data_IF_262128282335
#
_entry.id   IF_262128282335
#
_cell.length_a   1.000
_cell.length_b   1.000
_cell.length_c   1.000
_cell.angle_alpha   90.00
_cell.angle_beta   90.00
_cell.angle_gamma   90.00
#
_symmetry.space_group_name_H-M   'P 1'
#
loop_
_entity.id
_entity.type
_entity.pdbx_description
1 polymer ?
#
# COMPACT_ATOMS: atom_id res chain seq x y z
N UNK A 1 8.44 -8.64 16.29
CA UNK A 1 6.88 -8.05 14.72
C UNK A 1 6.85 -9.42 14.37
N UNK A 2 5.58 -8.69 14.14
CA UNK A 2 5.10 -10.60 12.93
C UNK A 2 6.14 -10.61 11.56
N UNK A 3 5.38 -11.73 10.81
CA UNK A 3 6.01 -11.91 9.48
C UNK A 3 5.91 -10.65 8.47
N UNK A 4 6.94 -10.68 7.49
CA UNK A 4 6.94 -9.79 6.67
C UNK A 4 6.17 -10.43 5.39
N UNK A 5 5.85 -11.13 5.19
CA UNK A 5 4.46 -11.76 4.58
C UNK A 5 2.90 -10.48 4.49
N UNK A 6 3.24 -10.29 6.19
CA UNK A 6 2.15 -9.01 6.04
C UNK A 6 2.16 -8.32 5.62
N UNK A 7 3.29 -7.56 4.83
CA UNK A 7 3.88 -6.68 4.13
C UNK A 7 3.48 -6.71 2.64
N UNK A 8 3.72 -7.87 2.13
CA UNK A 8 3.33 -8.01 0.76
C UNK A 8 2.08 -9.19 0.51
N UNK A 9 0.70 -8.40 0.20
CA UNK A 9 -0.31 -9.55 0.21
C UNK A 9 -0.41 -9.42 -1.31
N UNK A 10 -0.62 -10.29 -2.26
CA UNK A 10 -1.09 -10.78 -3.69
C UNK A 10 -2.63 -10.16 -3.43
N UNK A 11 -3.20 -9.38 -4.29
CA UNK A 11 -4.87 -9.41 -3.95
C UNK A 11 -5.37 -8.23 -5.37
N UNK A 12 -6.32 -7.84 -5.24
CA UNK A 12 -7.10 -6.92 -5.87
C UNK A 12 -7.18 -5.82 -5.45
N UNK A 13 -6.71 -5.07 -6.42
CA UNK A 13 -7.14 -3.59 -5.60
C UNK A 13 -8.55 -2.96 -5.81
N UNK A 14 -8.92 -1.55 -5.55
CA UNK A 14 -7.93 -0.64 -5.68
C UNK A 14 -6.98 -0.21 -4.30
N UNK A 15 -8.08 -0.77 -3.46
CA UNK A 15 -7.20 -0.98 -1.57
C UNK A 15 -7.27 -1.96 -1.22
N UNK A 16 -5.97 -1.57 -0.25
CA UNK A 16 -5.89 -2.38 0.57
C UNK A 16 -6.77 -2.76 1.50
N UNK A 17 -6.64 -1.55 1.98
CA UNK A 17 -7.92 -1.37 3.60
C UNK A 17 -9.57 -1.11 3.29
N UNK A 18 -10.05 -1.02 2.56
CA UNK A 18 -11.12 -0.73 1.50
C UNK A 18 -11.80 -1.70 1.03
N UNK A 19 -10.78 -2.59 -0.19
CA UNK A 19 -11.15 -3.81 -0.93
C UNK A 19 -10.20 -5.02 -0.38
N UNK A 20 -9.47 -5.69 -0.03
CA UNK A 20 -9.19 -6.86 0.17
C UNK A 20 -9.58 -6.68 1.85
N UNK A 21 -9.34 -5.90 2.74
CA UNK A 21 -9.37 -6.45 4.06
C UNK A 21 -11.25 -6.72 4.33
N UNK A 22 -12.23 -5.64 3.83
CA UNK A 22 -13.20 -6.09 3.55
C UNK A 22 -13.84 -7.26 2.86
N UNK A 23 -13.09 -7.15 1.95
CA UNK A 23 -13.32 -8.65 1.13
C UNK A 23 -12.95 -9.96 2.26
N UNK A 24 -12.00 -10.05 2.56
CA UNK A 24 -11.41 -10.86 3.28
C UNK A 24 -12.19 -11.11 4.78
N UNK A 25 -12.89 -10.46 5.48
CA UNK A 25 -13.99 -10.06 6.14
C UNK A 25 -14.63 -10.62 6.16
N UNK A 26 -15.21 -10.54 4.94
CA UNK A 26 -16.81 -11.20 4.30
C UNK A 26 -16.55 -12.50 4.08
N UNK A 27 -15.03 -13.24 3.48
CA UNK A 27 -14.97 -14.31 3.43
C UNK A 27 -14.84 -15.00 5.17
N UNK A 28 -14.28 -14.85 6.15
CA UNK A 28 -14.56 -14.92 7.24
C UNK A 28 -15.48 -15.16 7.48
N UNK A 29 -16.36 -14.29 7.87
CA UNK A 29 -17.65 -14.54 8.59
C UNK A 29 -18.81 -15.33 7.58
N UNK A 30 -18.49 -15.80 6.42
CA UNK A 30 -19.21 -16.39 5.74
C UNK A 30 -18.81 -17.87 5.91
N UNK A 31 -17.77 -18.22 6.00
CA UNK A 31 -17.11 -19.63 6.49
C UNK A 31 -17.86 -19.76 7.50
N UNK A 32 -17.34 -18.89 8.72
CA UNK A 32 -18.04 -18.79 10.20
C UNK A 32 -19.71 -19.04 9.83
N UNK A 33 -20.34 -18.87 9.18
CA UNK A 33 -22.08 -18.60 8.98
C UNK A 33 -22.81 -19.39 7.75
N UNK A 34 -22.24 -20.64 7.39
CA UNK A 34 -22.43 -20.88 6.56
C UNK A 34 -24.33 -21.52 6.13
N UNK A 35 -25.05 -21.46 6.84
CA UNK A 35 -26.27 -21.57 7.22
C UNK A 35 -27.08 -20.36 7.26
N UNK A 36 -26.77 -18.89 7.35
CA UNK A 36 -27.53 -17.72 7.46
C UNK A 36 -27.98 -17.45 5.96
N UNK A 37 -29.29 -17.04 5.71
CA UNK A 37 -30.15 -16.46 4.75
C UNK A 37 -29.85 -15.32 4.12
N UNK A 38 -29.51 -14.22 5.19
CA UNK A 38 -28.88 -13.10 4.90
C UNK A 38 -28.11 -12.25 5.51
N UNK A 39 -26.95 -11.64 4.87
CA UNK A 39 -26.03 -10.55 5.91
C UNK A 39 -26.43 -9.11 5.93
N UNK A 40 -25.80 -8.36 6.97
CA UNK A 40 -26.34 -7.22 6.71
C UNK A 40 -24.65 -6.95 6.97
N UNK A 41 -23.83 -5.72 6.29
CA UNK A 41 -22.53 -5.16 6.65
C UNK A 41 -22.74 -3.62 6.65
N UNK A 42 -22.72 -3.45 7.45
CA UNK A 42 -22.61 -1.75 7.94
C UNK A 42 -21.21 -1.36 7.73
N UNK A 43 -20.69 -0.42 7.39
CA UNK A 43 -19.39 0.03 7.00
C UNK A 43 -19.30 1.98 7.22
N UNK A 44 -18.49 2.13 8.12
CA UNK A 44 -18.60 3.22 9.17
C UNK A 44 -17.53 4.62 8.77
N UNK A 45 -17.20 5.29 9.10
CA UNK A 45 -16.24 6.41 8.74
C UNK A 45 -15.76 6.58 7.47
N UNK A 46 -13.88 6.04 7.67
CA UNK A 46 -13.61 6.18 6.32
C UNK A 46 -13.99 5.20 5.33
N UNK A 47 -14.34 3.93 5.62
CA UNK A 47 -15.08 2.97 4.66
C UNK A 47 -16.38 3.63 4.17
N UNK A 48 -17.04 4.22 4.70
CA UNK A 48 -18.48 4.82 4.13
C UNK A 48 -18.28 5.96 3.12
N UNK A 49 -17.28 6.68 3.83
CA UNK A 49 -17.31 7.50 3.06
C UNK A 49 -16.71 7.86 1.58
N UNK A 50 -15.19 6.88 1.33
CA UNK A 50 -14.41 6.65 0.10
C UNK A 50 -14.89 5.27 -0.08
N UNK A 51 -15.55 4.51 -0.21
CA UNK A 51 -16.08 3.08 -0.19
C UNK A 51 -16.73 2.99 -1.65
N UNK A 52 -17.58 3.57 -2.12
CA UNK A 52 -18.07 3.35 -3.26
C UNK A 52 -17.36 3.81 -4.46
N UNK A 53 -15.66 5.00 -3.96
CA UNK A 53 -15.00 4.77 -5.29
C UNK A 53 -13.99 3.85 -5.33
N UNK A 54 -13.51 3.01 -3.80
CA UNK A 54 -12.82 2.11 -3.55
C UNK A 54 -13.75 0.53 -4.00
N UNK A 55 -14.75 0.08 -4.17
CA UNK A 55 -15.64 -0.92 -4.61
C UNK A 55 -15.71 -1.42 -3.65
N UNK A 56 -15.74 -0.97 -1.93
CA UNK A 56 -15.95 -1.80 -1.32
C UNK A 56 -17.36 -2.57 -1.28
N UNK A 57 -18.36 -2.25 -1.56
CA UNK A 57 -19.48 -3.15 -1.89
C UNK A 57 -19.40 -4.32 -2.59
N UNK A 58 -18.64 -3.61 -3.56
CA UNK A 58 -18.61 -4.53 -4.69
C UNK A 58 -17.89 -5.90 -4.61
N UNK A 59 -16.66 -5.38 -3.40
CA UNK A 59 -15.59 -6.69 -3.06
C UNK A 59 -16.68 -7.61 -2.39
N UNK A 60 -17.17 -6.87 -1.18
CA UNK A 60 -18.48 -7.64 -0.19
C UNK A 60 -19.17 -8.72 -1.27
N UNK A 61 -20.27 -7.78 -1.94
CA UNK A 61 -20.76 -8.68 -2.82
C UNK A 61 -20.01 -9.56 -3.49
N UNK A 62 -19.14 -9.55 -4.04
CA UNK A 62 -18.40 -10.58 -5.24
C UNK A 62 -17.89 -11.68 -4.05
N UNK A 63 -17.54 -11.98 -3.33
CA UNK A 63 -17.35 -12.72 -1.77
C UNK A 63 -18.87 -13.65 -1.53
N UNK A 64 -19.48 -13.02 -1.11
CA UNK A 64 -20.41 -13.47 -0.59
C UNK A 64 -21.54 -14.39 -1.44
N UNK A 65 -21.66 -13.66 -2.95
CA UNK A 65 -21.97 -14.15 -4.16
C UNK A 65 -23.11 -14.59 -3.65
N UNK A 66 -24.35 -14.41 -3.49
CA UNK A 66 -25.67 -14.76 -2.62
C UNK A 66 -26.60 -13.48 -3.38
N UNK A 67 -26.78 -13.79 -4.32
CA UNK A 67 -28.08 -12.00 -5.23
C UNK A 67 -28.89 -12.11 -3.89
N UNK A 68 -29.27 -10.81 -3.70
CA UNK A 68 -30.14 -9.91 -2.75
C UNK A 68 -30.28 -10.55 -1.07
N UNK A 69 -29.61 -11.22 -0.89
CA UNK A 69 -29.11 -11.61 0.82
C UNK A 69 -28.01 -10.87 1.40
N UNK A 70 -27.46 -9.56 0.83
CA UNK A 70 -26.45 -8.76 1.12
C UNK A 70 -27.01 -7.45 1.34
N UNK A 71 -27.08 -6.78 2.46
CA UNK A 71 -27.38 -5.58 2.51
C UNK A 71 -26.16 -4.79 3.20
N UNK A 72 -25.50 -3.19 2.87
CA UNK A 72 -24.50 -2.80 2.57
C UNK A 72 -25.30 -1.22 3.28
N UNK A 73 -24.90 -1.09 4.43
CA UNK A 73 -25.84 0.23 5.28
C UNK A 73 -24.18 0.82 5.39
N UNK A 74 -24.52 2.20 5.08
CA UNK A 74 -23.42 2.89 5.15
C UNK A 74 -23.52 4.48 5.82
N UNK A 75 -22.85 4.18 6.83
CA UNK A 75 -22.57 5.43 8.07
C UNK A 75 -21.33 5.85 8.09
N UNK A 76 -21.42 7.58 7.20
CA UNK A 76 -20.22 7.92 6.93
C UNK A 76 -19.76 8.83 7.94
N UNK A 77 -20.87 9.25 9.13
CA UNK A 77 -20.87 10.16 9.94
C UNK A 77 -20.18 9.47 11.77
N UNK A 78 -20.40 7.97 11.49
CA UNK A 78 -19.92 7.23 12.61
C UNK A 78 -18.94 6.57 12.32
N UNK A 79 -17.49 7.11 12.99
CA UNK A 79 -16.70 6.58 13.09
C UNK A 79 -16.43 5.72 14.96
N UNK A 80 -16.38 4.11 14.66
CA UNK A 80 -15.91 3.27 15.75
C UNK A 80 -14.38 3.86 16.48
N UNK A 81 -14.56 3.82 17.51
CA UNK A 81 -13.54 4.84 18.72
C UNK A 81 -12.06 3.53 18.34
N UNK A 82 -11.85 2.30 17.41
CA UNK A 82 -10.41 1.90 17.79
C UNK A 82 -9.67 1.98 16.36
N UNK A 83 -10.63 2.26 15.24
CA UNK A 83 -10.43 2.82 14.01
C UNK A 83 -11.16 2.92 12.97
N UNK A 84 -10.61 4.43 12.31
CA UNK A 84 -11.52 4.97 10.94
C UNK A 84 -12.36 3.38 9.98
N UNK A 85 -11.39 2.58 9.41
CA UNK A 85 -11.69 1.64 8.87
C UNK A 85 -13.06 0.28 9.78
N UNK A 86 -13.83 0.34 10.24
CA UNK A 86 -14.51 -0.07 10.68
C UNK A 86 -16.01 -0.92 10.18
N UNK A 87 -15.97 -1.95 10.44
CA UNK A 87 -16.92 -2.89 9.92
C UNK A 87 -17.84 -3.82 10.98
N UNK A 88 -19.17 -3.75 10.75
CA UNK A 88 -20.02 -4.74 10.95
C UNK A 88 -20.68 -5.82 10.24
N UNK A 89 -20.58 -6.83 10.70
CA UNK A 89 -21.41 -8.20 9.96
C UNK A 89 -21.97 -8.59 10.60
N UNK A 90 -23.34 -8.98 10.59
CA UNK A 90 -24.39 -9.49 10.96
C UNK A 90 -25.10 -10.73 10.04
N UNK A 91 -25.38 -11.69 10.47
CA UNK A 91 -26.20 -13.09 10.04
C UNK A 91 -27.28 -13.20 10.34
N UNK A 92 -28.23 -13.69 9.52
CA UNK A 92 -29.50 -14.00 9.91
C UNK A 92 -30.24 -15.27 9.38
N UNK A 93 -31.06 -15.64 10.20
CA UNK A 93 -31.70 -16.79 9.80
C UNK A 93 -33.04 -16.86 10.32
N UNK A 94 -34.29 -17.04 9.05
CA UNK A 94 -35.69 -16.37 9.55
C UNK A 94 -36.15 -15.31 10.33
N UNK A 95 -35.08 -14.48 10.05
CA UNK A 95 -35.33 -13.06 10.40
C UNK A 95 -35.09 -12.72 11.77
N UNK A 96 -34.23 -13.69 12.55
CA UNK A 96 -33.52 -13.22 13.52
C UNK A 96 -31.57 -13.49 13.67
N UNK A 97 -31.03 -12.33 13.89
CA UNK A 97 -29.74 -12.53 13.78
C UNK A 97 -29.29 -13.27 14.88
N UNK A 98 -27.95 -14.34 14.17
CA UNK A 98 -28.01 -15.41 14.49
C UNK A 98 -26.03 -15.02 15.11
N UNK A 99 -25.47 -13.96 14.32
CA UNK A 99 -24.15 -13.97 14.47
C UNK A 99 -24.12 -12.41 14.30
N UNK A 100 -22.93 -11.68 15.03
CA UNK A 100 -22.50 -10.68 14.95
C UNK A 100 -21.20 -10.76 15.05
N UNK A 101 -20.25 -9.75 14.19
CA UNK A 101 -18.97 -9.64 14.24
C UNK A 101 -18.47 -8.02 13.87
N UNK A 102 -18.08 -7.29 14.82
CA UNK A 102 -17.21 -6.13 14.81
C UNK A 102 -16.17 -6.25 14.58
N UNK A 103 -15.22 -5.57 13.11
CA UNK A 103 -13.63 -5.64 12.25
C UNK A 103 -13.75 -4.21 12.32
N UNK A 104 -12.13 -4.30 12.12
CA UNK A 104 -11.37 -3.40 11.50
C UNK A 104 -10.16 -3.63 10.56
N UNK A 105 -10.38 -2.81 9.70
CA UNK A 105 -9.35 -2.69 8.31
C UNK A 105 -7.89 -1.86 8.75
N UNK A 106 -7.02 -2.50 9.23
CA UNK A 106 -5.66 -2.07 10.12
C UNK A 106 -4.64 -1.47 8.76
N UNK A 107 -5.30 -1.74 7.90
CA UNK A 107 -4.29 -1.31 6.86
C UNK A 107 -3.38 -2.34 5.78
N UNK A 108 -3.08 -2.74 4.91
CA UNK A 108 -2.27 -3.58 4.20
C UNK A 108 -2.84 -4.49 3.75
N UNK A 109 -4.34 -4.89 4.12
CA UNK A 109 -5.35 -5.72 4.04
C UNK A 109 -5.51 -6.30 5.28
N UNK A 110 -4.67 -6.11 6.58
CA UNK A 110 -4.96 -6.73 7.61
C UNK A 110 -6.28 -6.71 8.45
N UNK A 111 -6.61 -7.28 8.81
CA UNK A 111 -7.84 -7.18 10.31
C UNK A 111 -7.55 -7.13 11.18
N UNK A 112 -7.98 -6.93 12.47
CA UNK A 112 -8.36 -6.41 13.64
C UNK A 112 -9.98 -6.66 14.32
N UNK A 113 -10.03 -7.37 15.46
CA UNK A 113 -10.92 -7.48 16.45
C UNK A 113 -10.99 -7.40 18.14
N UNK A 114 -11.14 -7.48 18.30
CA UNK A 114 -11.32 -7.10 19.74
C UNK A 114 -11.26 -8.64 20.67
N UNK A 115 -11.56 -9.57 20.10
CA UNK A 115 -11.46 -10.79 20.21
C UNK A 115 -10.02 -11.45 19.99
N UNK A 116 -9.14 -10.89 19.41
CA UNK A 116 -7.48 -11.27 19.39
C UNK A 116 -7.64 -12.12 17.96
N UNK A 117 -8.45 -12.18 17.38
CA UNK A 117 -8.33 -13.35 16.15
C UNK A 117 -7.19 -13.49 14.93
N UNK A 118 -6.84 -12.36 15.23
CA UNK A 118 -5.67 -11.94 14.66
C UNK A 118 -3.99 -11.87 14.86
N UNK A 119 -4.24 -12.29 16.36
CA UNK A 119 -3.00 -11.84 17.11
C UNK A 119 -2.02 -13.44 17.03
N UNK A 120 -1.50 -13.86 15.73
CA UNK A 120 -0.66 -14.91 15.48
C UNK A 120 0.87 -14.28 15.85
N UNK A 121 1.12 -13.97 17.16
CA UNK A 121 2.10 -13.44 17.92
C UNK A 121 3.21 -13.02 16.85
N UNK A 122 4.50 -12.55 17.47
CA UNK A 122 5.02 -12.15 17.23
C UNK A 122 6.43 -13.54 16.45
N UNK A 123 7.27 -12.91 15.27
CA UNK A 123 7.92 -13.24 14.91
C UNK A 123 9.50 -12.99 15.16
N UNK A 124 9.53 -11.88 15.17
CA UNK A 124 10.94 -11.28 14.95
C UNK A 124 10.75 -10.54 16.73
N UNK A 125 11.83 -10.65 17.64
CA UNK A 125 12.04 -10.03 18.82
C UNK A 125 12.40 -8.58 18.88
N UNK A 126 13.19 -8.31 17.98
CA UNK A 126 13.83 -6.60 17.53
C UNK A 126 12.46 -5.91 16.97
N UNK A 127 12.03 -5.19 17.88
CA UNK A 127 10.98 -3.91 17.49
C UNK A 127 11.23 -2.47 16.39
N UNK A 128 12.74 -2.22 16.69
CA UNK A 128 13.03 -0.56 16.12
C UNK A 128 14.81 -1.30 14.79
N UNK A 129 14.44 -0.28 14.11
CA UNK A 129 15.46 0.11 13.21
C UNK A 129 16.94 -0.46 13.94
N UNK A 130 17.05 0.66 15.16
CA UNK A 130 18.19 0.85 15.57
C UNK A 130 18.49 -0.81 16.42
N UNK A 131 17.83 -1.59 16.98
CA UNK A 131 17.79 -2.64 16.99
C UNK A 131 18.58 -4.03 16.38
N UNK A 132 17.89 -3.48 15.27
CA UNK A 132 17.85 -4.42 14.00
C UNK A 132 19.07 -4.17 13.54
N UNK A 133 19.49 -3.46 13.46
CA UNK A 133 21.13 -2.63 12.88
C UNK A 133 22.08 -2.94 13.86
N UNK A 134 21.65 -3.09 15.35
CA UNK A 134 22.44 -3.24 16.34
C UNK A 134 22.95 -4.97 16.29
N UNK A 135 21.82 -5.71 16.31
CA UNK A 135 22.34 -7.07 16.00
C UNK A 135 22.97 -7.56 14.74
N UNK A 136 22.69 -6.78 13.37
CA UNK A 136 23.43 -6.81 12.16
C UNK A 136 24.99 -6.66 12.93
N UNK A 137 25.15 -5.66 13.36
CA UNK A 137 26.70 -4.68 13.30
C UNK A 137 27.70 -6.16 14.37
N UNK A 138 26.71 -6.79 15.28
CA UNK A 138 27.02 -7.78 16.74
C UNK A 138 27.43 -8.68 15.89
N UNK A 139 26.46 -9.73 14.64
CA UNK A 139 27.15 -10.75 14.18
C UNK A 139 27.88 -10.60 12.70
N UNK A 140 28.03 -9.42 12.14
CA UNK A 140 28.86 -9.19 11.26
C UNK A 140 27.73 -9.58 10.26
N UNK A 141 26.67 -9.55 10.21
CA UNK A 141 25.75 -9.82 9.05
C UNK A 141 24.53 -8.72 8.69
N UNK A 142 23.54 -9.25 7.57
CA UNK A 142 23.26 -7.77 6.77
C UNK A 142 21.44 -8.13 6.83
N UNK A 143 20.90 -7.04 6.46
CA UNK A 143 18.97 -6.91 6.76
C UNK A 143 18.75 -8.26 6.52
N UNK A 144 19.14 -8.91 5.51
CA UNK A 144 18.96 -10.11 4.49
C UNK A 144 18.68 -11.30 5.58
N UNK A 145 20.28 -11.69 6.06
CA UNK A 145 20.40 -12.54 7.27
C UNK A 145 19.76 -12.70 7.89
N UNK A 146 19.22 -11.30 8.47
CA UNK A 146 18.49 -11.34 9.88
C UNK A 146 16.69 -11.76 9.77
N UNK A 147 16.28 -11.59 8.24
CA UNK A 147 14.89 -12.20 8.02
C UNK A 147 15.27 -13.15 7.88
N UNK A 148 16.02 -13.87 6.92
CA UNK A 148 16.32 -15.49 6.92
C UNK A 148 16.21 -16.27 8.46
N UNK A 149 16.72 -15.30 9.08
CA UNK A 149 17.21 -16.38 10.76
C UNK A 149 15.46 -16.20 11.34
N UNK A 150 14.59 -15.59 11.56
CA UNK A 150 13.28 -15.51 11.81
C UNK A 150 12.15 -15.75 11.01
N UNK A 151 12.71 -15.76 9.58
CA UNK A 151 11.32 -16.34 8.72
C UNK A 151 11.98 -17.62 8.11
N UNK A 152 12.63 -18.23 8.16
CA UNK A 152 13.67 -19.47 7.51
C UNK A 152 14.03 -19.04 5.85
N UNK A 153 14.30 -20.13 5.58
CA UNK A 153 14.48 -19.85 3.88
C UNK A 153 13.44 -20.07 2.85
N UNK A 154 12.39 -20.61 3.41
CA UNK A 154 11.00 -20.46 2.72
C UNK A 154 10.66 -19.18 2.49
N UNK A 155 10.85 -18.04 3.18
CA UNK A 155 10.65 -16.67 3.07
C UNK A 155 10.77 -16.18 1.45
N UNK A 156 12.56 -16.88 1.04
CA UNK A 156 12.52 -16.80 -0.48
C UNK A 156 11.88 -17.25 -1.43
N UNK A 157 11.23 -17.76 -1.33
CA UNK A 157 10.06 -18.71 -2.31
C UNK A 157 8.86 -17.94 -2.24
N UNK A 158 8.75 -17.80 -1.11
CA UNK A 158 7.69 -16.86 -1.37
C UNK A 158 7.68 -15.09 -1.83
N UNK A 159 9.14 -14.64 -2.01
CA UNK A 159 9.55 -13.89 -2.38
C UNK A 159 9.49 -13.69 -3.58
N UNK A 160 10.38 -14.57 -4.54
CA UNK A 160 9.88 -15.11 -5.73
C UNK A 160 8.58 -15.09 -6.52
N UNK A 161 7.50 -15.94 -5.25
CA UNK A 161 5.93 -15.53 -5.84
C UNK A 161 5.85 -13.87 -6.01
N UNK A 162 6.08 -12.59 -5.14
CA UNK A 162 5.50 -11.78 -4.88
C UNK A 162 6.44 -10.88 -5.67
N UNK A 163 7.47 -11.29 -6.24
CA UNK A 163 8.10 -10.84 -7.59
C UNK A 163 7.74 -11.15 -8.61
N UNK A 164 7.29 -12.22 -9.07
CA UNK A 164 7.04 -12.35 -10.22
C UNK A 164 5.30 -11.31 -9.98
N UNK A 165 4.83 -11.68 -9.29
CA UNK A 165 3.44 -11.24 -9.48
C UNK A 165 3.49 -9.39 -10.13
N UNK A 166 4.31 -8.62 -9.37
CA UNK A 166 5.14 -7.85 -9.46
C UNK A 166 5.40 -7.24 -10.90
N UNK A 167 6.69 -8.28 -11.38
CA UNK A 167 6.66 -8.17 -12.77
C UNK A 167 5.52 -8.52 -14.06
N UNK A 168 4.52 -9.31 -13.53
CA UNK A 168 3.49 -9.58 -14.04
C UNK A 168 3.01 -8.31 -14.68
N UNK A 169 2.69 -7.64 -13.05
CA UNK A 169 1.62 -6.32 -13.05
C UNK A 169 1.91 -5.31 -13.97
N UNK A 170 3.44 -4.90 -13.60
CA UNK A 170 4.20 -3.83 -14.50
C UNK A 170 3.79 -4.05 -16.17
N UNK A 171 4.30 -5.61 -16.77
CA UNK A 171 4.14 -6.13 -17.88
C UNK A 171 2.56 -5.87 -18.57
N UNK A 172 1.75 -5.95 -17.76
CA UNK A 172 0.46 -5.99 -18.52
C UNK A 172 0.38 -4.40 -18.13
N UNK A 173 0.73 -3.17 -17.55
CA UNK A 173 0.46 -2.23 -17.20
C UNK A 173 0.66 -1.47 -18.08
N UNK A 174 2.59 -1.90 -18.46
CA UNK A 174 2.86 -0.79 -19.58
C UNK A 174 2.53 -1.47 -21.27
N UNK A 175 1.19 -2.64 -21.46
CA UNK A 175 0.89 -2.39 -22.32
C UNK A 175 -0.48 -2.22 -22.44
N UNK A 176 -1.67 -2.11 -21.28
CA UNK A 176 -2.73 -1.57 -21.04
C UNK A 176 -3.01 -0.41 -21.32
N UNK A 177 -4.27 -0.06 -22.49
CA UNK A 177 -4.33 1.39 -23.02
C UNK A 177 -5.79 1.33 -23.16
N UNK A 178 -6.23 2.59 -22.99
CA UNK A 178 -7.75 3.11 -23.01
C UNK A 178 -8.15 3.90 -21.27
N UNK A 179 -9.47 3.64 -20.98
CA UNK A 179 -9.71 4.88 -19.93
C UNK A 179 -9.75 3.87 -18.10
N UNK A 180 -9.27 4.38 -17.09
CA UNK A 180 -9.90 3.62 -15.73
C UNK A 180 -11.11 3.99 -15.58
N UNK A 181 -11.52 3.12 -14.63
CA UNK A 181 -13.22 2.73 -14.56
C UNK A 181 -13.36 4.03 -13.59
N UNK A 182 -14.64 4.38 -13.73
CA UNK A 182 -15.20 5.32 -12.64
C UNK A 182 -15.48 6.70 -13.10
N UNK A 183 -15.86 7.47 -12.65
CA UNK A 183 -16.33 8.85 -12.96
C UNK A 183 -15.30 9.83 -13.49
N UNK A 184 -14.12 10.02 -13.10
CA UNK A 184 -12.80 10.44 -13.27
C UNK A 184 -12.55 10.58 -14.79
N UNK A 185 -12.91 9.15 -15.87
CA UNK A 185 -12.40 9.25 -16.90
C UNK A 185 -11.03 9.22 -17.62
N UNK A 186 -10.49 9.06 -16.46
CA UNK A 186 -8.75 9.06 -16.35
C UNK A 186 -8.37 8.16 -17.63
N UNK A 187 -7.25 8.70 -18.43
CA UNK A 187 -6.92 7.99 -19.19
C UNK A 187 -5.46 7.17 -18.96
N UNK A 188 -5.58 5.75 -19.02
CA UNK A 188 -3.82 5.26 -19.09
C UNK A 188 -2.64 5.86 -19.35
N UNK A 189 -1.62 6.07 -18.91
CA UNK A 189 -0.88 6.76 -19.10
C UNK A 189 0.66 5.47 -19.45
N UNK A 190 0.86 4.70 -19.04
CA UNK A 190 1.69 3.93 -18.61
C UNK A 190 2.07 3.53 -19.85
N UNK A 191 1.59 2.99 -21.11
CA UNK A 191 2.14 2.46 -22.17
C UNK A 191 2.68 3.87 -23.12
N UNK A 192 2.21 5.31 -23.05
CA UNK A 192 2.96 6.38 -24.08
C UNK A 192 4.03 6.62 -22.83
N UNK A 193 4.21 6.46 -21.75
CA UNK A 193 5.42 6.85 -21.23
C UNK A 193 6.96 5.89 -21.52
N UNK A 194 5.83 4.60 -21.38
CA UNK A 194 7.06 3.59 -21.77
C UNK A 194 7.84 3.91 -23.44
N UNK A 195 6.91 4.07 -23.70
CA UNK A 195 7.30 4.52 -25.70
C UNK A 195 8.09 5.80 -25.30
N UNK A 196 8.13 6.51 -24.93
CA UNK A 196 9.20 7.88 -24.95
C UNK A 196 10.20 7.70 -24.25
N UNK A 197 10.05 6.41 -23.17
CA UNK A 197 11.15 6.47 -21.99
C UNK A 197 11.79 5.75 -22.92
N UNK A 198 11.81 4.71 -23.80
CA UNK A 198 12.02 3.58 -24.85
C UNK A 198 13.32 4.68 -25.89
N UNK A 199 12.59 5.77 -26.33
CA UNK A 199 12.91 6.78 -27.34
C UNK A 199 13.89 7.84 -26.86
N UNK A 200 14.25 7.73 -25.54
CA UNK A 200 15.12 8.77 -24.74
C UNK A 200 16.49 8.30 -24.24
N UNK A 201 17.40 9.08 -24.32
CA UNK A 201 18.37 8.86 -24.06
C UNK A 201 19.18 9.54 -22.62
N UNK A 202 20.24 9.57 -22.55
CA UNK A 202 20.96 10.00 -20.67
C UNK A 202 20.04 9.63 -20.00
N UNK A 203 20.59 10.85 -18.91
CA UNK A 203 19.21 10.79 -17.44
C UNK A 203 17.50 10.95 -18.12
N UNK A 204 17.11 11.48 -19.00
CA UNK A 204 15.63 11.18 -18.99
C UNK A 204 15.03 10.13 -19.08
N UNK A 205 15.93 8.72 -19.92
CA UNK A 205 15.48 7.59 -20.45
C UNK A 205 15.25 6.79 -18.45
N UNK A 206 16.11 6.93 -18.03
CA UNK A 206 16.13 6.10 -16.18
C UNK A 206 14.95 6.64 -15.63
N UNK A 207 14.98 7.69 -15.76
CA UNK A 207 13.74 8.83 -14.93
C UNK A 207 12.28 8.30 -15.70
N UNK A 208 12.27 8.45 -17.16
CA UNK A 208 11.13 7.96 -18.04
C UNK A 208 10.53 6.07 -17.87
N UNK A 209 11.51 5.67 -17.29
CA UNK A 209 11.73 3.71 -17.56
C UNK A 209 10.73 3.59 -15.81
N UNK A 210 10.88 4.51 -14.83
CA UNK A 210 10.57 4.54 -13.50
C UNK A 210 9.54 5.08 -13.62
N UNK A 211 8.70 6.15 -14.18
CA UNK A 211 7.70 6.82 -14.46
C UNK A 211 6.93 5.80 -15.16
N UNK A 212 7.31 5.03 -16.21
CA UNK A 212 6.12 4.22 -16.67
C UNK A 212 5.76 2.98 -15.86
N UNK A 213 6.64 2.42 -15.58
CA UNK A 213 6.74 1.20 -14.52
C UNK A 213 5.57 1.43 -13.36
N UNK A 214 5.96 2.47 -12.43
CA UNK A 214 4.91 3.23 -11.18
C UNK A 214 3.78 3.36 -12.07
N UNK A 215 3.41 3.90 -13.14
CA UNK A 215 2.27 4.16 -14.08
C UNK A 215 1.46 2.84 -14.08
N UNK A 216 2.17 2.16 -14.59
CA UNK A 216 1.37 0.49 -14.98
C UNK A 216 1.08 -0.05 -13.99
N UNK A 217 1.48 -0.09 -12.75
CA UNK A 217 1.20 -0.96 -11.93
C UNK A 217 -0.09 -0.06 -11.15
N UNK A 218 0.17 1.42 -10.73
CA UNK A 218 -0.86 1.86 -10.23
C UNK A 218 -2.12 2.02 -11.13
N UNK A 219 -1.94 2.17 -12.47
CA UNK A 219 -3.29 2.10 -13.12
C UNK A 219 -4.03 0.61 -13.41
N UNK A 220 -2.99 -0.70 -12.92
CA UNK A 220 -3.67 -1.67 -12.86
C UNK A 220 -4.26 -1.63 -11.61
N UNK A 221 -3.63 -1.26 -10.71
CA UNK A 221 -4.50 -1.43 -9.15
C UNK A 221 -5.51 -0.20 -9.26
N UNK A 222 -5.91 0.64 -9.97
CA UNK A 222 -7.05 1.72 -10.13
C UNK A 222 -7.92 0.79 -10.24
N UNK A 223 -7.77 0.03 -12.01
CA UNK A 223 -8.52 -0.64 -12.78
C UNK A 223 -8.85 -1.93 -12.13
N UNK A 224 -8.61 -2.51 -10.66
CA UNK A 224 -9.08 -3.48 -10.43
C UNK A 224 -8.34 -4.99 -10.78
N UNK A 225 -7.17 -4.61 -11.08
CA UNK A 225 -6.21 -5.68 -11.47
C UNK A 225 -5.43 -6.58 -10.00
N UNK A 226 -4.92 -7.21 -10.32
CA UNK A 226 -3.76 -8.11 -9.43
C UNK A 226 -2.66 -7.45 -9.24
N UNK A 227 -2.59 -6.86 -7.90
CA UNK A 227 -1.39 -6.15 -7.68
C UNK A 227 -0.60 -6.96 -6.47
N UNK A 228 0.82 -6.63 -5.50
CA UNK A 228 0.84 -6.80 -4.63
C UNK A 228 1.04 -5.73 -3.48
N UNK A 229 0.76 -5.62 -2.28
CA UNK A 229 0.90 -4.04 -1.35
C UNK A 229 2.29 -4.60 -1.24
N UNK A 230 2.79 -3.33 -1.10
CA UNK A 230 3.67 -3.16 -0.41
C UNK A 230 3.78 -1.00 0.25
N UNK A 231 3.70 -0.99 1.12
CA UNK A 231 2.75 -2.16 2.10
C UNK A 231 1.70 -1.79 1.48
N UNK A 232 0.49 -0.96 1.06
CA UNK A 232 -0.36 -0.76 0.32
C UNK A 232 -0.62 -0.96 -0.98
N UNK A 233 -2.17 -1.42 -0.80
CA UNK A 233 -2.36 -1.10 -2.91
C UNK A 233 -2.06 0.23 -3.09
N UNK A 234 -2.54 1.21 -2.50
CA UNK A 234 -2.53 2.50 -3.00
C UNK A 234 -0.88 3.29 -3.45
N UNK A 235 0.07 2.46 -2.67
CA UNK A 235 1.66 2.60 -2.84
C UNK A 235 2.16 1.56 -3.65
N UNK A 236 1.35 0.98 -4.32
CA UNK A 236 1.95 -0.47 -4.75
C UNK A 236 2.80 -0.26 -5.86
N UNK A 237 2.76 0.63 -6.88
CA UNK A 237 4.03 1.44 -7.67
C UNK A 237 4.95 1.50 -7.34
N UNK A 238 5.30 2.11 -6.39
CA UNK A 238 6.38 2.58 -6.13
C UNK A 238 7.56 1.33 -6.04
N UNK A 239 7.77 0.56 -4.80
CA UNK A 239 8.96 -0.58 -5.30
C UNK A 239 9.18 -1.19 -6.27
N UNK A 240 7.54 -2.26 -6.60
CA UNK A 240 7.60 -2.75 -8.44
C UNK A 240 8.69 -2.20 -9.13
N UNK A 241 7.96 -0.88 -9.59
CA UNK A 241 8.80 -0.03 -10.15
C UNK A 241 10.37 0.11 -10.48
N UNK A 242 10.97 0.22 -9.23
CA UNK A 242 12.21 0.21 -9.10
C UNK A 242 13.18 -1.37 -9.02
N UNK A 243 12.70 -1.86 -9.06
CA UNK A 243 12.83 -3.28 -8.87
C UNK A 243 12.92 -3.69 -10.16
N UNK A 244 11.69 -3.39 -10.66
CA UNK A 244 12.02 -3.25 -12.68
C UNK A 244 12.56 -2.67 -13.10
N UNK A 245 12.72 -1.78 -12.92
CA UNK A 245 13.81 -0.53 -13.35
C UNK A 245 15.61 -1.39 -12.81
N UNK A 246 15.75 -1.85 -12.10
CA UNK A 246 16.72 -2.74 -11.57
C UNK A 246 16.98 -3.75 -12.34
N UNK A 247 15.83 -4.68 -12.55
CA UNK A 247 16.59 -5.71 -13.43
C UNK A 247 16.42 -5.76 -14.70
N UNK A 248 15.68 -4.75 -15.33
CA UNK A 248 15.45 -5.09 -16.93
C UNK A 248 16.13 -3.12 -17.67
N UNK A 249 16.80 -2.43 -17.07
CA UNK A 249 17.37 -1.35 -16.99
C UNK A 249 18.73 -1.84 -16.63
N UNK A 250 19.28 -2.00 -15.42
CA UNK A 250 20.36 -2.09 -14.99
C UNK A 250 20.93 -3.82 -14.96
N UNK A 251 20.49 -4.48 -15.05
CA UNK A 251 20.43 -6.42 -15.33
C UNK A 251 21.03 -6.94 -14.34
N UNK A 252 20.17 -6.55 -13.35
CA UNK A 252 20.32 -7.40 -11.96
C UNK A 252 19.94 -8.35 -11.96
N UNK A 253 20.25 -9.54 -11.20
CA UNK A 253 19.89 -11.03 -11.68
C UNK A 253 18.67 -10.91 -10.26
N UNK A 254 17.90 -11.89 -10.78
CA UNK A 254 16.38 -11.41 -9.59
C UNK A 254 16.88 -12.28 -8.00
N UNK A 255 17.84 -12.95 -7.55
CA UNK A 255 18.37 -13.17 -6.66
C UNK A 255 18.66 -11.85 -5.75
N UNK A 256 19.50 -10.98 -6.25
CA UNK A 256 19.59 -9.64 -5.39
C UNK A 256 18.34 -9.30 -5.77
N UNK A 257 16.87 -8.98 -6.27
CA UNK A 257 16.06 -8.62 -6.45
C UNK A 257 15.37 -9.27 -4.94
N UNK A 258 15.08 -10.35 -5.12
CA UNK A 258 14.68 -11.14 -3.53
C UNK A 258 14.88 -10.84 -2.99
N UNK A 259 16.41 -10.76 -2.45
CA UNK A 259 17.25 -10.22 -1.36
C UNK A 259 16.83 -8.74 -1.27
N UNK A 260 16.50 -8.16 -2.29
CA UNK A 260 16.64 -6.60 -1.49
C UNK A 260 14.96 -6.28 -1.39
N UNK A 261 14.12 -7.52 -1.73
CA UNK A 261 12.34 -7.72 -1.48
C UNK A 261 12.53 -7.88 0.52
N UNK A 262 13.64 -8.56 0.47
CA UNK A 262 13.40 -9.12 2.38
C UNK A 262 13.73 -8.02 2.72
N UNK A 263 14.59 -7.28 3.08
CA UNK A 263 15.06 -5.70 3.06
C UNK A 263 14.01 -4.88 2.96
N UNK A 264 13.46 -4.77 2.36
CA UNK A 264 11.87 -4.01 1.92
C UNK A 264 10.95 -4.37 2.62
N UNK A 265 11.00 -5.51 2.80
CA UNK A 265 9.60 -5.99 3.86
C UNK A 265 9.99 -5.45 5.30
N UNK A 266 11.60 -6.02 5.64
CA UNK A 266 11.78 -5.74 7.70
C UNK A 266 11.52 -4.07 7.24
N UNK A 267 11.84 -3.45 6.28
CA UNK A 267 11.33 -1.71 7.16
C UNK A 267 9.96 -1.20 6.76
N UNK A 268 9.27 -2.27 6.15
CA UNK A 268 7.91 -1.64 5.82
C UNK A 268 7.04 -2.56 7.51
N UNK A 269 7.67 -3.29 7.73
CA UNK A 269 7.43 -4.66 9.03
C UNK A 269 7.73 -3.40 10.11
N UNK A 270 8.42 -2.48 10.42
CA UNK A 270 9.08 -1.60 11.22
C UNK A 270 8.19 -0.52 11.44
N UNK A 271 8.01 -0.21 10.47
CA UNK A 271 6.59 1.35 9.88
C UNK A 271 5.84 0.37 10.65
N UNK A 272 4.74 -0.63 10.07
CA UNK A 272 3.93 -1.14 10.46
C UNK A 272 3.79 -1.52 11.84
N UNK A 273 4.64 -1.64 12.86
CA UNK A 273 5.25 -2.11 13.60
C UNK A 273 4.85 -0.91 15.18
N UNK A 274 5.55 -0.25 14.63
CA UNK A 274 5.94 0.90 15.77
C UNK A 274 5.16 2.41 15.00
N UNK A 275 4.48 2.39 13.74
CA UNK A 275 3.41 3.02 13.43
C UNK A 275 2.08 2.61 12.74
N UNK A 276 1.73 3.30 11.45
CA UNK A 276 0.79 3.09 10.95
C UNK A 276 0.85 3.53 9.06
N UNK A 277 0.73 2.48 8.72
CA UNK A 277 0.52 2.52 7.24
C UNK A 277 -0.73 2.41 6.65
N UNK A 278 -1.57 2.94 7.13
CA UNK A 278 -3.02 3.07 6.71
C UNK A 278 -3.51 4.91 6.50
N UNK A 279 -3.60 5.39 5.35
CA UNK A 279 -4.13 6.39 4.97
C UNK A 279 -4.83 7.15 5.52
N UNK A 280 -6.51 6.22 5.97
CA UNK A 280 -7.26 6.72 7.16
C UNK A 280 -6.49 7.03 8.08
N UNK A 281 -6.04 6.56 9.30
CA UNK A 281 -5.02 6.91 9.75
C UNK A 281 -4.24 7.84 10.13
N UNK A 282 -3.18 8.10 9.05
CA UNK A 282 -1.93 9.24 9.00
C UNK A 282 -2.00 9.58 8.08
N UNK A 283 -2.74 9.51 6.66
CA UNK A 283 -2.72 10.04 5.95
C UNK A 283 -1.98 9.24 4.85
N UNK A 284 -1.18 9.90 3.56
CA UNK A 284 -0.93 8.93 2.61
C UNK A 284 1.04 9.40 2.96
N UNK A 285 1.19 9.49 4.04
CA UNK A 285 2.98 9.79 4.13
C UNK A 285 3.05 8.38 4.80
N UNK A 286 1.99 7.85 5.52
CA UNK A 286 2.17 6.29 6.16
C UNK A 286 2.25 5.36 4.76
N UNK A 287 1.66 5.32 3.42
CA UNK A 287 1.38 4.77 2.81
C UNK A 287 2.82 4.62 1.82
N UNK A 288 2.68 5.94 0.94
CA UNK A 288 3.76 6.61 0.64
C UNK A 288 5.42 6.83 0.49
N UNK A 289 4.99 7.15 2.21
CA UNK A 289 6.12 7.17 2.76
C UNK A 289 7.15 6.00 3.04
N UNK A 290 6.46 4.78 3.90
CA UNK A 290 6.50 3.62 4.03
C UNK A 290 7.12 2.98 2.48
N UNK A 291 6.15 3.41 1.45
CA UNK A 291 6.64 2.47 0.15
C UNK A 291 8.03 2.92 0.00
N UNK A 292 8.31 4.50 -0.10
CA UNK A 292 9.66 5.28 -0.50
C UNK A 292 10.65 4.61 -0.02
N UNK A 293 10.95 4.40 1.77
CA UNK A 293 11.76 3.76 2.49
C UNK A 293 12.14 2.42 2.11
N UNK A 294 10.90 1.72 2.04
CA UNK A 294 11.01 0.25 1.72
C UNK A 294 11.99 -0.06 0.24
N UNK A 295 11.46 1.22 -0.62
CA UNK A 295 12.25 1.09 -2.49
C UNK A 295 13.35 1.28 -2.28
N UNK A 296 13.91 2.62 -1.19
CA UNK A 296 15.28 3.18 -1.18
C UNK A 296 16.09 2.25 -0.28
N UNK A 297 15.61 1.50 0.80
CA UNK A 297 16.36 0.67 1.81
C UNK A 297 16.81 -0.89 0.20
N UNK A 298 15.55 -1.12 -0.39
CA UNK A 298 16.18 -2.38 -0.88
C UNK A 298 16.77 -1.85 -2.30
N UNK A 299 16.77 -0.62 -2.89
CA UNK A 299 18.03 -0.21 -4.09
C UNK A 299 19.63 -0.56 -3.56
N UNK A 300 19.63 0.38 -2.45
CA UNK A 300 20.57 0.21 -1.72
C UNK A 300 21.21 -1.07 -1.06
N UNK A 301 20.65 -2.04 -0.92
CA UNK A 301 20.87 -3.12 -0.79
C UNK A 301 21.33 -3.71 -1.84
N UNK A 302 20.36 -3.47 -2.97
CA UNK A 302 21.24 -4.21 -4.51
C UNK A 302 22.54 -3.47 -4.79
N UNK A 303 22.75 -2.41 -4.58
CA UNK A 303 24.06 -1.77 -5.25
C UNK A 303 25.26 -2.03 -4.50
N UNK A 304 24.56 -2.94 -3.04
CA UNK A 304 25.81 -3.33 -2.40
C UNK A 304 26.04 -2.33 -1.24
N UNK A 305 24.92 -1.58 -0.36
CA UNK A 305 25.29 -0.76 0.24
C UNK A 305 25.41 -1.16 2.16
N UNK A 306 26.05 -0.77 2.58
CA UNK A 306 25.91 -0.91 3.94
C UNK A 306 24.94 -0.87 4.86
N UNK A 307 24.63 -1.47 5.90
CA UNK A 307 22.99 -1.32 6.84
C UNK A 307 23.25 -0.27 7.53
N UNK A 308 24.21 0.73 7.54
CA UNK A 308 23.97 2.26 7.68
C UNK A 308 23.56 2.81 6.71
N UNK A 309 24.11 2.82 5.51
CA UNK A 309 23.50 3.10 4.32
C UNK A 309 22.12 3.06 3.81
N UNK A 310 21.55 1.56 4.41
CA UNK A 310 20.38 1.10 3.89
C UNK A 310 19.12 1.68 4.40
N UNK A 311 19.73 1.86 6.11
CA UNK A 311 19.17 2.40 6.99
C UNK A 311 19.16 3.87 6.62
N UNK A 312 20.14 5.05 6.41
CA UNK A 312 19.83 6.04 5.75
C UNK A 312 18.87 6.42 4.84
N UNK A 313 19.42 5.19 3.55
CA UNK A 313 18.49 5.72 2.79
C UNK A 313 16.67 5.57 3.04
N UNK A 314 16.51 4.59 3.79
CA UNK A 314 15.29 4.58 4.40
C UNK A 314 14.48 5.38 4.82
N UNK A 315 15.12 6.29 5.63
CA UNK A 315 15.25 6.98 6.72
C UNK A 315 14.88 8.66 5.40
N UNK A 316 15.67 8.88 4.37
CA UNK A 316 15.45 10.14 3.88
C UNK A 316 14.32 9.64 2.87
N UNK A 317 14.45 8.58 2.23
CA UNK A 317 13.00 7.99 1.48
C UNK A 317 11.80 8.38 2.73
N UNK A 318 11.60 8.09 3.88
CA UNK A 318 10.61 8.32 4.21
C UNK A 318 10.25 9.81 5.22
N UNK A 319 11.61 10.37 5.29
CA UNK A 319 11.33 11.90 5.97
C UNK A 319 10.57 12.79 5.21
N UNK A 320 11.10 12.91 3.84
CA UNK A 320 10.84 13.21 2.43
C UNK A 320 9.32 13.33 2.20
N UNK A 321 8.31 12.51 2.57
CA UNK A 321 7.47 11.95 2.40
C UNK A 321 6.56 12.78 3.51
N UNK A 322 6.92 13.06 4.69
CA UNK A 322 6.27 13.21 5.77
C UNK A 322 5.08 14.33 5.12
N UNK A 323 4.19 14.65 5.86
CA UNK A 323 3.18 15.90 5.95
C UNK A 323 1.57 15.32 4.80
N UNK A 324 2.10 14.50 3.77
CA UNK A 324 1.74 13.99 3.14
C UNK A 324 -0.06 13.56 2.97
N UNK A 325 -1.12 14.41 2.74
CA UNK A 325 -2.46 14.49 2.88
C UNK A 325 -2.85 13.19 2.25
N UNK A 326 -3.77 12.45 2.53
CA UNK A 326 -4.66 11.50 1.75
C UNK A 326 -6.08 11.87 1.46
N UNK A 327 -5.85 12.48 0.14
CA UNK A 327 -7.23 13.22 -0.25
C UNK A 327 -7.45 12.76 -1.81
N UNK A 328 -8.08 11.44 -1.75
CA UNK A 328 -8.46 10.57 -3.35
C UNK A 328 -9.38 11.76 -3.71
N UNK A 329 -9.76 11.77 -5.19
CA UNK A 329 -10.62 12.79 -5.78
C UNK A 329 -11.75 11.81 -5.90
N UNK A 330 -13.13 11.97 -5.63
CA UNK A 330 -14.25 11.29 -5.09
C UNK A 330 -14.16 9.78 -5.03
N UNK A 331 -12.92 9.51 -4.07
CA UNK A 331 -12.77 8.24 -3.28
C UNK A 331 -11.91 7.49 -4.03
N UNK A 332 -11.65 7.76 -5.21
CA UNK A 332 -11.03 6.90 -6.17
C UNK A 332 -9.65 7.31 -6.24
N UNK A 333 -8.58 6.01 -6.21
CA UNK A 333 -7.65 5.36 -6.23
C UNK A 333 -6.68 5.65 -7.24
N UNK A 334 -6.73 7.02 -8.15
CA UNK A 334 -6.38 7.43 -8.90
C UNK A 334 -5.73 9.31 -9.13
N UNK A 335 -6.52 10.20 -8.55
CA UNK A 335 -5.88 11.35 -8.26
C UNK A 335 -5.83 12.08 -6.77
N UNK A 336 -4.87 12.14 -6.35
CA UNK A 336 -3.49 12.28 -7.01
C UNK A 336 -2.59 10.86 -6.73
N UNK A 337 -3.09 9.76 -6.75
CA UNK A 337 -2.24 8.59 -5.65
C UNK A 337 -1.27 7.67 -7.38
N UNK A 338 -2.04 7.75 -8.71
CA UNK A 338 -0.87 7.58 -9.52
C UNK A 338 -0.10 8.28 -9.79
N UNK A 339 0.00 9.23 -10.05
CA UNK A 339 0.88 10.37 -10.28
C UNK A 339 2.27 10.09 -8.61
N UNK A 340 1.20 10.07 -7.72
CA UNK A 340 2.30 10.14 -6.63
C UNK A 340 3.19 8.78 -6.62
N UNK A 341 3.02 7.49 -7.33
CA UNK A 341 3.49 6.45 -6.96
C UNK A 341 4.88 7.01 -8.01
N UNK A 342 4.32 7.29 -8.99
CA UNK A 342 5.40 7.65 -10.19
C UNK A 342 6.88 8.13 -9.02
N UNK A 343 6.05 9.69 -8.44
CA UNK A 343 6.80 10.46 -8.05
C UNK A 343 7.99 10.16 -7.16
N UNK A 344 7.28 9.37 -6.25
CA UNK A 344 7.92 8.68 -4.87
C UNK A 344 9.19 7.20 -5.78
N UNK A 345 7.86 6.62 -6.73
CA UNK A 345 9.87 5.75 -7.18
C UNK A 345 11.10 6.50 -7.52
N UNK A 346 10.96 7.87 -7.94
CA UNK A 346 12.26 8.34 -8.48
C UNK A 346 12.93 9.01 -7.01
N UNK A 347 12.29 9.41 -6.41
CA UNK A 347 12.66 9.68 -4.72
C UNK A 347 13.38 8.53 -3.94
N UNK A 348 12.42 7.45 -4.47
CA UNK A 348 13.02 6.57 -3.87
C UNK A 348 14.82 5.50 -4.13
N UNK A 349 14.73 5.83 -5.28
CA UNK A 349 15.44 6.04 -6.41
C UNK A 349 16.75 6.90 -5.59
N UNK A 350 16.43 8.43 -6.13
CA UNK A 350 17.77 9.29 -5.05
C UNK A 350 18.15 8.76 -4.03
N UNK A 351 17.10 8.96 -3.45
CA UNK A 351 17.11 8.59 -1.66
C UNK A 351 18.70 7.70 -1.38
N UNK A 352 18.14 6.58 -2.54
CA UNK A 352 19.46 5.16 -2.10
C UNK A 352 20.91 5.83 -2.88
N UNK A 353 20.58 6.34 -4.16
CA UNK A 353 21.73 6.62 -4.44
C UNK A 353 22.67 8.01 -3.82
N UNK A 354 22.02 8.38 -2.82
CA UNK A 354 22.72 9.98 -1.96
C UNK A 354 23.13 9.12 -0.83
N UNK A 355 22.66 8.05 0.08
CA UNK A 355 22.98 7.60 0.80
C UNK A 355 24.06 6.26 0.46
N UNK A 356 24.22 5.74 -0.89
CA UNK A 356 25.69 5.18 -1.54
C UNK A 356 26.93 6.18 -1.47
N UNK A 357 26.42 7.36 -1.43
CA UNK A 357 27.68 8.43 -1.66
C UNK A 357 27.77 8.85 -0.32
N UNK A 358 27.38 8.63 0.68
CA UNK A 358 27.78 9.00 2.09
C UNK A 358 28.62 7.93 2.77
N UNK A 359 28.95 8.21 3.97
CA UNK A 359 29.63 7.06 5.02
C UNK A 359 28.39 5.97 5.34
N UNK A 360 26.82 6.88 5.51
CA UNK A 360 25.98 6.29 6.30
C UNK A 360 25.42 6.69 7.57
N UNK A 361 26.46 7.82 7.82
CA UNK A 361 26.52 8.46 8.86
C UNK A 361 25.11 9.80 8.68
N UNK A 362 24.25 10.08 9.68
CA UNK A 362 23.25 11.00 9.83
C UNK A 362 22.51 11.04 11.37
N UNK A 363 21.92 12.22 11.55
CA UNK A 363 21.71 12.89 12.61
C UNK A 363 20.33 12.27 13.37
N UNK A 364 19.67 12.36 12.20
CA UNK A 364 17.73 11.98 12.16
C UNK A 364 17.61 10.32 12.05
N UNK A 365 17.62 9.49 12.97
CA UNK A 365 17.11 7.97 12.77
C UNK A 365 15.59 8.05 11.98
N UNK A 366 15.60 6.79 11.41
CA UNK A 366 14.81 6.06 11.04
C UNK A 366 13.23 5.75 11.67
N UNK A 367 13.65 5.20 12.90
CA UNK A 367 12.87 5.36 13.83
C UNK A 367 12.31 6.66 14.72
N UNK A 368 13.56 7.76 14.90
CA UNK A 368 12.71 9.36 14.73
C UNK A 368 11.88 9.61 13.61
N UNK A 369 11.95 9.25 12.42
CA UNK A 369 11.05 9.83 11.67
C UNK A 369 9.66 8.98 11.48
N UNK A 370 9.90 7.37 11.95
CA UNK A 370 8.17 6.64 11.94
C UNK A 370 7.75 7.35 13.05
N UNK A 371 8.41 7.50 14.22
CA UNK A 371 7.83 8.56 15.54
C UNK A 371 7.76 9.94 15.23
N UNK A 372 7.95 10.78 14.43
CA UNK A 372 7.33 11.72 13.79
C UNK A 372 6.03 11.56 13.05
N UNK A 373 6.02 11.16 11.97
CA UNK A 373 5.53 10.64 11.11
C UNK A 373 3.87 10.42 12.02
N UNK A 374 4.02 9.34 13.29
CA UNK A 374 2.46 9.54 13.97
C UNK A 374 2.12 10.16 14.38
N UNK A 375 3.27 11.74 15.18
CA UNK A 375 2.89 12.55 15.86
C UNK A 375 2.46 13.63 14.22
N UNK A 376 2.38 13.74 13.67
CA UNK A 376 2.13 14.96 12.54
C UNK A 376 0.80 13.91 11.77
N UNK A 377 0.68 12.48 11.63
CA UNK A 377 -0.70 12.23 11.76
C UNK A 377 -1.38 12.20 12.16
N UNK A 378 -1.57 12.43 13.58
CA UNK A 378 -2.08 12.94 14.69
C UNK A 378 -2.74 14.06 14.74
N UNK A 379 -2.00 15.30 14.53
CA UNK A 379 -2.11 16.13 14.40
C UNK A 379 -3.09 16.76 13.04
N UNK A 380 -2.70 15.89 11.74
CA UNK A 380 -3.44 16.31 10.58
C UNK A 380 -4.97 15.99 10.88
N UNK A 381 -6.05 17.06 10.01
CA UNK A 381 -6.97 17.05 10.56
C UNK A 381 -7.94 15.88 9.91
N UNK A 382 -8.80 15.62 9.93
CA UNK A 382 -9.51 13.73 9.59
C UNK A 382 -10.14 14.04 8.05
N UNK A 383 -10.05 15.75 7.68
CA UNK A 383 -10.79 16.23 6.16
C UNK A 383 -9.30 15.46 4.94
N UNK A 384 -8.16 15.46 5.63
CA UNK A 384 -7.27 14.84 5.11
C UNK A 384 -6.67 13.53 5.40
N UNK A 385 -7.34 13.23 5.56
CA UNK A 385 -7.43 11.35 6.25
C UNK A 385 -7.81 10.88 5.63
N UNK A 386 -8.16 10.08 4.18
CA UNK A 386 -9.16 9.46 3.40
C UNK A 386 -10.38 9.76 3.21
N UNK A 387 -10.48 10.88 3.77
CA UNK A 387 -12.06 10.82 3.67
C UNK A 387 -12.79 11.82 2.76
N UNK A 388 -11.95 11.90 1.47
CA UNK A 388 -12.46 12.78 0.37
C UNK A 388 -13.21 14.15 0.53
N UNK A 389 -12.94 14.99 1.58
CA UNK A 389 -13.90 16.19 2.21
C UNK A 389 -12.97 17.68 2.53
N UNK A 390 -11.19 17.09 1.94
CA UNK A 390 -11.19 18.48 1.81
C UNK A 390 -9.74 18.11 0.90
N UNK A 391 -8.66 19.20 0.52
CA UNK A 391 -7.63 18.95 0.08
C UNK A 391 -7.83 18.95 -1.97
N UNK A 392 -7.02 18.21 -2.69
CA UNK A 392 -7.25 18.04 -3.83
C UNK A 392 -8.59 17.71 -3.97
N UNK A 393 -9.41 16.61 -3.05
CA UNK A 393 -10.62 15.65 -3.71
C UNK A 393 -11.37 17.13 -3.78
N UNK A 394 -11.68 17.88 -2.76
CA UNK A 394 -12.32 19.28 -2.64
C UNK A 394 -12.45 20.53 -3.54
N UNK A 395 -11.41 20.44 -4.16
CA UNK A 395 -10.64 21.77 -4.93
C UNK A 395 -11.28 20.89 -6.42
N UNK A 396 -11.40 19.92 -6.95
CA UNK A 396 -11.70 19.01 -7.80
C UNK A 396 -12.91 18.78 -8.04
N UNK A 397 -13.71 18.57 -7.17
CA UNK A 397 -15.04 18.58 -7.13
C UNK A 397 -16.07 20.03 -7.50
N UNK A 398 -15.09 21.41 -7.02
CA UNK A 398 -15.98 22.31 -7.01
C UNK A 398 -15.44 22.63 -9.40
N UNK A 399 -13.77 21.60 -9.44
CA UNK A 399 -14.48 22.42 -11.20
C UNK A 399 -15.09 21.77 -11.61
N UNK A 400 -15.13 19.90 -11.29
CA UNK A 400 -16.59 19.63 -11.90
C UNK A 400 -17.82 19.81 -12.00
N UNK A 401 -18.14 20.28 -10.74
CA UNK A 401 -19.48 21.43 -10.92
C UNK A 401 -19.62 22.19 -11.98
N UNK A 402 -18.51 22.98 -12.10
CA UNK A 402 -18.55 24.14 -12.94
C UNK A 402 -18.42 24.05 -14.85
N UNK A 403 -17.74 22.55 -14.96
CA UNK A 403 -17.89 22.52 -16.84
C UNK A 403 -19.54 22.28 -17.02
N UNK A 404 -19.79 22.30 -17.94
CA UNK A 404 -20.86 22.54 -18.72
C UNK A 404 -21.45 20.86 -19.03
N UNK A 405 -22.37 20.56 -18.46
CA UNK A 405 -22.91 19.02 -18.84
C UNK A 405 -23.13 18.79 -20.53
N UNK A 406 -21.91 18.50 -21.05
CA UNK A 406 -22.29 18.10 -22.33
C UNK A 406 -23.81 17.39 -22.62
N UNK A 407 -24.23 17.76 -23.27
CA UNK A 407 -25.99 17.61 -23.03
C UNK A 407 -26.15 15.81 -23.49
N UNK A 408 -26.87 14.89 -23.46
CA UNK A 408 -26.90 13.60 -23.98
C UNK A 408 -27.36 14.06 -25.06
N UNK A 409 -26.79 14.09 -26.19
CA UNK A 409 -27.78 13.75 -27.35
C UNK A 409 -27.88 11.60 -27.74
#
# INVERSE_FOLDING_TARGET
>A
MKSIREIYNIGYGPSSSHTMGPSRAAGLFLEKNPGAEKFRVTLYGSLALTGKGHGTDSAILKVIDRPGAVEIVWKPDISLPRHPNGMLFEAFVQGNTVDSWEVYSVGGGALWDELGTFDDGNLYPETSMAEVMKWCLDEGCTFVDYVEKYEGSEIFTYLEEVWKQMQETVEKGLVTEGVLPGALKLARKASSYNIKALQSSGSSRPMGMLFAAALAVSEENAGGGRVVTAPTCGASGVLPALMYFMKYDQEMPDYRIIRGLATAGLIGNIVKSNGSISGAEVGCQGELGTACAMAAGAATQIWGGTPRQIEYAAEMGFEHNLGLTCDPVMGYVQIPCIERNAFVAQKAREAALYALFSDGRHMVSFDDVVKTMMETGRDMQAKYRETSLGGLAHVCLRELSHMPRKNKK
#
